data_IF_233215300275
#
_entry.id   IF_233215300275
#
_cell.length_a   1.000
_cell.length_b   1.000
_cell.length_c   1.000
_cell.angle_alpha   90.00
_cell.angle_beta   90.00
_cell.angle_gamma   90.00
#
_symmetry.space_group_name_H-M   'P 1'
#
loop_
_entity.id
_entity.type
_entity.pdbx_description
1 polymer ?
#
# COMPACT_ATOMS: atom_id res chain seq x y z
N UNK A 1 -10.29 17.64 0.25
CA UNK A 1 -9.71 16.73 -1.19
C UNK A 1 -8.84 15.69 -1.16
N UNK A 2 -8.97 14.80 -1.63
CA UNK A 2 -8.36 13.86 -1.66
C UNK A 2 -6.61 13.81 -1.94
N UNK A 3 -5.77 14.13 -1.75
CA UNK A 3 -4.55 14.43 -1.69
C UNK A 3 -3.55 13.19 -2.16
N UNK A 4 -3.99 12.27 -3.25
CA UNK A 4 -2.78 11.75 -3.87
C UNK A 4 -3.07 11.23 -5.41
N UNK A 5 -2.70 10.15 -6.03
CA UNK A 5 -2.80 9.89 -7.23
C UNK A 5 -4.10 8.52 -7.40
N UNK A 6 -4.65 8.29 -8.32
CA UNK A 6 -5.22 7.64 -8.66
C UNK A 6 -4.98 6.31 -9.46
N UNK A 7 -5.23 5.46 -9.22
CA UNK A 7 -4.35 3.94 -10.45
C UNK A 7 -5.76 3.20 -10.72
N UNK A 8 -5.51 2.82 -11.69
CA UNK A 8 -6.28 1.74 -11.83
C UNK A 8 -5.88 0.22 -12.00
N UNK A 9 -5.87 -1.16 -11.44
CA UNK A 9 -5.68 -1.95 -11.39
C UNK A 9 -5.82 -2.89 -12.56
N UNK A 10 -5.25 -3.64 -12.89
CA UNK A 10 -5.88 -4.25 -14.13
C UNK A 10 -6.80 -4.98 -14.70
N UNK A 11 -7.42 -5.40 -13.07
CA UNK A 11 -8.92 -5.94 -13.23
C UNK A 11 -9.45 -5.05 -13.20
N UNK A 12 -9.46 -3.57 -13.69
CA UNK A 12 -10.57 -2.69 -14.13
C UNK A 12 -11.32 -2.20 -12.33
N UNK A 13 -10.44 -2.35 -11.75
CA UNK A 13 -10.67 -1.49 -10.07
C UNK A 13 -9.96 -0.48 -9.58
N UNK A 14 -10.51 0.66 -9.47
CA UNK A 14 -9.86 2.13 -8.74
C UNK A 14 -9.16 1.94 -7.37
N UNK A 15 -8.01 2.30 -7.28
CA UNK A 15 -7.52 2.39 -5.71
C UNK A 15 -6.76 3.83 -6.16
N UNK A 16 -6.80 4.49 -4.44
CA UNK A 16 -6.65 6.05 -4.38
C UNK A 16 -4.86 4.99 -3.65
N UNK A 17 -4.15 6.26 -3.91
CA UNK A 17 -2.52 5.86 -3.32
C UNK A 17 -2.22 6.80 -3.03
N UNK A 18 -1.88 6.50 -1.65
CA UNK A 18 -1.30 7.36 0.14
C UNK A 18 -0.35 7.78 0.03
N UNK A 19 0.56 6.72 -0.02
CA UNK A 19 2.20 6.92 0.25
C UNK A 19 2.71 5.80 0.12
N UNK A 20 4.18 5.99 0.57
CA UNK A 20 5.19 5.10 -0.07
C UNK A 20 5.87 4.72 1.83
N UNK A 21 5.55 3.40 2.32
CA UNK A 21 5.50 3.33 3.97
C UNK A 21 7.58 2.55 3.39
N UNK A 22 8.15 3.38 4.41
CA UNK A 22 9.80 2.50 5.09
C UNK A 22 9.78 1.48 5.53
N UNK A 23 10.35 0.34 5.48
CA UNK A 23 10.72 -0.39 6.64
C UNK A 23 11.21 0.51 7.87
N UNK A 24 10.58 -0.45 8.89
CA UNK A 24 10.80 -0.04 10.17
C UNK A 24 12.04 0.40 10.65
N UNK A 25 13.06 -0.82 10.27
CA UNK A 25 14.61 -0.88 10.28
C UNK A 25 15.28 0.01 9.55
N UNK A 26 15.01 0.77 8.92
CA UNK A 26 15.39 2.30 8.31
C UNK A 26 15.13 2.86 9.40
N UNK A 27 14.32 3.62 9.64
CA UNK A 27 13.96 4.61 10.79
C UNK A 27 15.62 4.53 11.39
N UNK A 28 16.05 5.81 11.63
CA UNK A 28 17.63 6.28 12.22
C UNK A 28 16.96 7.26 13.46
N UNK A 29 15.89 7.27 14.18
CA UNK A 29 15.49 7.89 15.19
C UNK A 29 15.39 6.97 16.08
N UNK A 30 14.69 7.56 17.52
CA UNK A 30 14.65 7.03 18.32
C UNK A 30 13.00 6.35 18.76
N UNK A 31 13.44 4.96 18.87
CA UNK A 31 11.86 4.34 18.79
C UNK A 31 10.93 4.80 19.46
N UNK A 32 11.03 5.37 20.55
CA UNK A 32 9.70 6.39 21.71
C UNK A 32 9.39 7.70 20.43
N UNK A 33 9.98 8.48 19.14
CA UNK A 33 9.57 9.31 18.46
C UNK A 33 8.33 9.18 17.55
N UNK A 34 8.42 7.38 17.25
CA UNK A 34 7.54 6.96 16.51
C UNK A 34 5.98 6.72 16.92
N UNK A 35 5.04 7.55 16.11
CA UNK A 35 3.58 7.28 16.64
C UNK A 35 3.22 6.73 16.03
N UNK A 36 2.29 5.83 16.80
CA UNK A 36 0.96 4.72 15.49
C UNK A 36 0.50 5.46 14.49
N UNK A 37 0.83 4.63 13.42
CA UNK A 37 0.78 4.75 11.77
C UNK A 37 -1.02 3.81 11.72
N UNK A 38 -1.30 3.23 12.49
CA UNK A 38 -2.67 2.59 12.19
C UNK A 38 -2.36 1.12 11.52
N UNK A 39 -3.06 0.73 10.98
CA UNK A 39 -3.02 -0.59 11.05
C UNK A 39 -3.02 -0.95 8.96
N UNK A 40 -2.11 -1.71 8.32
CA UNK A 40 -2.76 -1.87 6.89
C UNK A 40 -3.34 -2.91 6.74
N UNK A 41 -3.57 -3.85 5.81
CA UNK A 41 -4.20 -5.10 5.19
C UNK A 41 -2.92 -5.43 4.16
N UNK A 42 -2.45 -6.61 4.67
CA UNK A 42 -1.38 -7.31 3.38
C UNK A 42 -2.40 -7.65 2.50
N UNK A 43 -1.78 -6.92 1.06
CA UNK A 43 -2.35 -7.55 -0.22
C UNK A 43 -1.70 -8.77 -0.64
N UNK A 44 -1.53 -9.66 -0.06
CA UNK A 44 -1.00 -10.86 -0.44
C UNK A 44 -1.10 -11.93 0.23
N UNK A 45 -2.48 -11.63 1.19
CA UNK A 45 -3.54 -12.82 1.48
C UNK A 45 -3.70 -13.21 0.63
N UNK A 46 -3.57 -14.86 0.81
CA UNK A 46 -4.11 -15.72 -0.64
C UNK A 46 -5.59 -15.16 -0.10
N UNK A 47 -7.10 -15.49 -1.07
CA UNK A 47 -8.40 -15.45 -1.10
C UNK A 47 -8.59 -17.04 -0.35
N UNK A 48 -9.36 -16.08 0.02
CA UNK A 48 -10.12 -17.61 1.21
C UNK A 48 -9.67 -17.98 2.64
N UNK A 49 -8.40 -17.17 3.03
CA UNK A 49 -7.29 -16.86 3.81
C UNK A 49 -7.39 -15.60 4.75
N UNK A 50 -7.31 -15.96 6.49
CA UNK A 50 -7.70 -14.59 7.18
C UNK A 50 -6.73 -14.07 6.87
N UNK A 51 -7.06 -12.34 6.47
CA UNK A 51 -5.91 -11.37 6.24
C UNK A 51 -5.15 -10.74 7.22
N UNK A 52 -3.92 -11.01 6.49
CA UNK A 52 -2.63 -10.31 7.96
C UNK A 52 -2.76 -9.09 8.22
N UNK A 53 -2.57 -8.60 9.35
CA UNK A 53 -2.87 -7.00 9.24
C UNK A 53 -1.15 -6.79 9.82
N UNK A 54 -1.21 -5.71 9.48
CA UNK A 54 0.58 -4.79 9.42
C UNK A 54 0.86 -3.83 9.78
N UNK A 55 2.21 -3.67 11.29
CA UNK A 55 1.68 -2.34 11.32
C UNK A 55 1.83 -1.28 10.92
N UNK A 56 1.80 -0.10 10.77
CA UNK A 56 2.26 1.33 10.16
C UNK A 56 2.52 1.96 11.40
N UNK A 57 4.13 2.89 11.24
CA UNK A 57 4.60 4.03 12.05
C UNK A 57 4.18 4.72 11.16
N UNK A 58 4.04 6.28 12.16
CA UNK A 58 4.36 7.89 11.39
C UNK A 58 5.18 8.72 12.01
N UNK A 59 6.25 9.49 11.21
CA UNK A 59 7.30 10.36 12.41
C UNK A 59 7.45 11.76 11.09
N UNK A 60 7.17 12.83 11.36
CA UNK A 60 7.37 13.70 10.63
C UNK A 60 7.02 13.75 9.42
N UNK A 61 5.95 13.19 8.72
CA UNK A 61 5.28 12.99 7.61
C UNK A 61 5.85 11.85 6.88
N UNK A 62 6.79 10.90 7.44
CA UNK A 62 7.19 9.72 6.45
C UNK A 62 6.26 8.73 7.34
N UNK A 63 5.90 7.49 6.49
CA UNK A 63 5.29 6.37 6.71
C UNK A 63 6.51 5.21 7.23
N UNK A 64 6.48 4.28 8.16
CA UNK A 64 7.09 3.45 8.26
C UNK A 64 6.19 2.04 8.30
N UNK A 65 6.89 1.21 8.10
CA UNK A 65 5.87 -0.36 8.11
C UNK A 65 7.03 -1.33 8.71
N UNK A 66 6.16 -2.22 9.54
CA UNK A 66 6.60 -3.61 10.57
C UNK A 66 6.53 -4.43 9.38
N UNK A 67 7.83 -4.36 8.38
CA UNK A 67 8.23 -5.26 6.97
C UNK A 67 9.38 -4.85 6.95
N UNK A 68 10.23 -5.66 6.17
CA UNK A 68 12.03 -5.55 5.86
C UNK A 68 11.50 -4.55 4.24
N UNK A 69 10.44 -4.77 3.74
CA UNK A 69 10.88 -3.83 1.97
C UNK A 69 9.60 -2.97 2.13
N UNK A 70 10.32 -1.49 1.12
CA UNK A 70 9.02 -0.93 1.03
C UNK A 70 7.70 -0.84 0.70
N UNK A 71 6.89 -0.61 1.24
CA UNK A 71 5.65 -0.41 0.50
C UNK A 71 4.28 0.22 0.43
N UNK A 72 4.09 0.16 -1.01
CA UNK A 72 2.92 1.05 -1.00
C UNK A 72 1.48 0.53 -0.16
N UNK A 73 0.90 1.74 0.10
CA UNK A 73 -0.35 2.18 1.44
C UNK A 73 -1.28 2.58 0.16
N UNK A 74 -2.77 1.92 0.04
CA UNK A 74 -3.42 2.36 -0.67
C UNK A 74 -4.73 1.26 -0.30
N UNK A 75 -5.88 2.47 -0.70
CA UNK A 75 -7.45 1.83 -0.49
C UNK A 75 -7.90 1.62 -1.96
N UNK A 76 -8.98 0.69 -1.74
CA UNK A 76 -9.68 0.09 -2.79
C UNK A 76 -10.77 1.20 -2.98
N UNK A 77 -11.66 1.52 -4.14
CA UNK A 77 -12.54 2.25 -4.09
C UNK A 77 -14.13 1.72 -3.07
N UNK A 78 -13.96 0.70 -2.53
CA UNK A 78 -15.17 -0.31 -1.86
C UNK A 78 -14.79 0.42 -0.46
N UNK A 79 -13.31 0.58 -0.52
CA UNK A 79 -13.19 1.00 1.11
C UNK A 79 -12.87 2.83 1.29
N UNK A 80 -13.50 3.46 0.55
CA UNK A 80 -12.62 4.89 0.65
C UNK A 80 -13.56 5.69 1.51
N UNK A 81 -15.10 5.08 2.01
CA UNK A 81 -15.64 5.52 3.53
C UNK A 81 -14.99 5.11 4.70
N UNK A 82 -14.24 3.98 5.04
CA UNK A 82 -13.25 3.41 5.60
C UNK A 82 -11.68 4.16 5.88
N UNK A 83 -11.43 3.25 7.14
CA UNK A 83 -10.06 3.69 7.72
C UNK A 83 -9.40 2.74 7.08
N UNK A 84 -9.94 1.32 6.03
CA UNK A 84 -9.28 0.43 6.02
C UNK A 84 -8.07 0.47 4.42
N UNK A 85 -7.09 0.31 4.65
CA UNK A 85 -5.96 0.61 3.97
C UNK A 85 -5.31 -0.78 3.71
N UNK A 86 -4.60 -0.59 2.32
CA UNK A 86 -3.84 -2.13 2.10
C UNK A 86 -2.09 -1.82 1.67
N UNK A 87 -1.52 -2.43 2.15
CA UNK A 87 0.01 -2.73 1.70
C UNK A 87 0.26 -3.75 0.66
N UNK A 88 1.22 -3.14 0.22
CA UNK A 88 1.96 -3.98 -1.27
C UNK A 88 2.98 -3.50 -1.42
N UNK A 89 3.56 -4.72 -1.44
CA UNK A 89 5.54 -4.00 -2.11
C UNK A 89 5.55 -3.25 -3.25
N UNK A 90 6.43 -1.91 -3.38
CA UNK A 90 6.43 -0.99 -4.14
C UNK A 90 7.41 -1.71 -5.21
N UNK A 91 8.02 -3.01 -5.41
CA UNK A 91 8.04 -3.11 -6.88
C UNK A 91 7.13 -3.83 -7.24
N UNK A 92 6.05 -4.23 -6.74
CA UNK A 92 4.96 -5.17 -6.95
C UNK A 92 3.85 -4.23 -8.03
N UNK A 93 3.47 -3.35 -6.59
CA UNK A 93 2.53 -2.10 -7.04
C UNK A 93 2.81 -1.30 -8.41
N UNK A 94 4.02 -0.99 -8.75
CA UNK A 94 4.28 -0.32 -9.75
C UNK A 94 4.76 -1.82 -11.00
N UNK A 95 5.24 -2.96 -10.69
CA UNK A 95 5.44 -3.86 -11.51
C UNK A 95 4.68 -4.24 -12.75
N UNK A 96 5.01 -5.43 -13.30
CA UNK A 96 4.55 -6.45 -14.14
C UNK A 96 3.91 -7.33 -13.50
N UNK A 97 2.27 -7.52 -13.95
CA UNK A 97 1.75 -8.98 -13.87
C UNK A 97 1.30 -9.76 -15.24
N UNK A 98 2.03 -11.36 -15.23
CA UNK A 98 1.66 -11.89 -16.10
C UNK A 98 0.27 -12.54 -16.50
N UNK A 99 -0.43 -12.49 -17.14
CA UNK A 99 -1.96 -12.75 -17.39
C UNK A 99 -1.85 -13.87 -18.67
N UNK A 100 -2.90 -14.82 -18.64
CA UNK A 100 -2.45 -15.97 -19.28
C UNK A 100 -2.64 -15.66 -21.11
N UNK A 101 -2.56 -14.36 -21.51
CA UNK A 101 -2.60 -13.56 -23.00
C UNK A 101 -1.10 -12.29 -23.12
N UNK A 102 -0.70 -11.47 -22.03
CA UNK A 102 0.02 -10.66 -22.05
C UNK A 102 0.51 -10.55 -20.63
N UNK A 103 1.91 -9.20 -20.94
CA UNK A 103 2.07 -8.60 -19.27
C UNK A 103 1.62 -7.76 -19.69
N UNK A 104 1.13 -7.17 -18.56
CA UNK A 104 0.53 -5.66 -18.14
C UNK A 104 1.08 -5.31 -16.79
N UNK A 105 1.32 -4.02 -16.67
CA UNK A 105 1.37 -3.22 -15.59
C UNK A 105 0.50 -3.36 -14.67
N UNK A 106 0.63 -3.69 -13.29
CA UNK A 106 -0.67 -4.56 -12.23
C UNK A 106 -1.18 -2.94 -11.85
N UNK A 107 -1.07 -1.72 -11.85
CA UNK A 107 -1.37 -0.34 -11.61
C UNK A 107 -0.94 0.78 -12.68
N UNK A 108 -1.80 1.48 -13.09
CA UNK A 108 -1.69 2.54 -13.95
C UNK A 108 -2.24 3.25 -13.39
N UNK A 109 -1.63 4.63 -13.17
CA UNK A 109 -1.71 6.03 -13.30
C UNK A 109 -3.04 6.36 -13.71
N UNK A 110 -3.93 6.80 -13.45
CA UNK A 110 -5.18 7.31 -13.86
C UNK A 110 -4.69 8.77 -13.72
N UNK A 111 -4.48 9.51 -15.59
CA UNK A 111 -4.44 10.88 -16.05
C UNK A 111 -5.86 11.61 -15.46
N UNK A 112 -6.04 12.34 -15.02
CA UNK A 112 -6.77 13.08 -14.58
C UNK A 112 -6.86 15.17 -15.88
#
# INVERSE_FOLDING_TARGET
>A
MQHGDLYMHYKQKEYFFSCIALPFNEFAGRTSELEDGGIAFDAHTPEGKEINNVQLFYHKGAMFIDRDKPHVIYQSEDDYNTEKVWAREVDEFFGMVITPFNMVKRFTKIDK
#
